data_IF_822380719808
#
_entry.id   IF_822380719808
#
_cell.length_a   1.000
_cell.length_b   1.000
_cell.length_c   1.000
_cell.angle_alpha   90.00
_cell.angle_beta   90.00
_cell.angle_gamma   90.00
#
_symmetry.space_group_name_H-M   'P 1'
#
loop_
_entity.id
_entity.type
_entity.pdbx_description
1 polymer ?
#
# COMPACT_ATOMS: atom_id res chain seq x y z
N UNK A 1 -9.39 21.14 -17.49
CA UNK A 1 -9.16 21.14 -16.10
C UNK A 1 -7.62 21.17 -16.00
N UNK A 2 -7.25 22.04 -15.37
CA UNK A 2 -5.63 22.27 -14.58
C UNK A 2 -5.44 21.61 -13.56
N UNK A 3 -4.38 22.32 -12.63
CA UNK A 3 -3.74 22.16 -11.53
C UNK A 3 -5.05 22.87 -10.61
N UNK A 4 -5.22 21.34 -9.58
CA UNK A 4 -6.66 21.48 -8.85
C UNK A 4 -5.94 21.37 -7.13
N UNK A 5 -6.69 22.04 -5.93
CA UNK A 5 -6.06 22.22 -4.60
C UNK A 5 -5.75 20.42 -4.85
N UNK A 6 -5.88 19.61 -4.75
CA UNK A 6 -6.02 18.06 -4.66
C UNK A 6 -4.60 17.50 -5.39
N UNK A 7 -4.36 18.36 -6.11
CA UNK A 7 -3.25 17.60 -7.18
C UNK A 7 -1.67 18.15 -6.34
N UNK A 8 -2.42 19.81 -6.07
CA UNK A 8 -1.25 20.24 -5.31
C UNK A 8 -0.75 20.00 -3.73
N UNK A 9 -2.14 19.46 -3.63
CA UNK A 9 -1.88 18.97 -1.81
C UNK A 9 -1.45 17.50 -1.99
N UNK A 10 -1.45 16.71 -2.69
CA UNK A 10 -0.87 15.30 -2.77
C UNK A 10 0.83 15.55 -3.27
N UNK A 11 1.17 16.35 -4.22
CA UNK A 11 2.55 16.47 -4.66
C UNK A 11 2.63 16.93 -3.47
N UNK A 12 2.69 17.61 -3.16
CA UNK A 12 3.79 18.70 -1.70
C UNK A 12 3.95 17.58 -0.70
N UNK A 13 2.54 16.62 -0.13
CA UNK A 13 2.87 15.75 0.71
C UNK A 13 3.81 14.58 -0.37
N UNK A 14 3.60 14.52 -1.48
CA UNK A 14 5.15 13.54 -2.16
C UNK A 14 6.07 14.15 -1.49
N UNK A 15 6.39 15.07 -2.19
CA UNK A 15 7.85 15.70 -2.14
C UNK A 15 8.13 16.03 -0.47
N UNK A 16 7.20 16.33 0.32
CA UNK A 16 7.70 16.15 2.06
C UNK A 16 8.30 14.61 2.16
N UNK A 17 7.88 13.41 1.34
CA UNK A 17 8.41 12.24 2.09
C UNK A 17 9.25 12.61 1.15
N UNK A 18 9.92 12.94 0.23
CA UNK A 18 11.18 12.62 -0.36
C UNK A 18 10.98 11.63 -1.95
N UNK A 19 8.99 11.57 -1.89
CA UNK A 19 9.23 10.76 -2.84
C UNK A 19 9.85 11.56 -4.69
N UNK A 20 9.98 10.91 -5.58
CA UNK A 20 9.73 11.13 -6.63
C UNK A 20 8.57 11.48 -7.45
N UNK A 21 8.38 12.72 -8.12
CA UNK A 21 7.25 13.23 -8.92
C UNK A 21 7.36 13.36 -10.46
N UNK A 22 6.78 12.49 -11.04
CA UNK A 22 6.85 13.01 -12.37
C UNK A 22 5.23 13.61 -12.95
N UNK A 23 5.21 14.55 -13.94
CA UNK A 23 4.23 15.37 -14.11
C UNK A 23 3.60 14.70 -14.99
N UNK A 24 2.55 14.16 -15.13
CA UNK A 24 1.79 13.75 -16.57
C UNK A 24 1.00 14.52 -16.99
N UNK A 25 0.25 14.55 -18.15
CA UNK A 25 -1.11 15.71 -18.78
C UNK A 25 -1.80 14.81 -19.54
N UNK A 26 -2.93 14.57 -18.86
CA UNK A 26 -3.77 13.67 -19.21
C UNK A 26 -5.02 13.73 -20.43
N UNK A 27 -5.76 13.25 -21.04
CA UNK A 27 -6.42 13.81 -21.75
C UNK A 27 -6.44 15.00 -23.04
N UNK A 28 -5.12 14.40 -23.44
CA UNK A 28 -4.33 15.45 -24.25
C UNK A 28 -5.29 15.51 -25.84
N UNK A 29 -6.21 14.02 -26.20
CA UNK A 29 -7.67 14.14 -27.00
C UNK A 29 -8.87 15.20 -27.19
N UNK A 30 -8.80 15.64 -25.93
CA UNK A 30 -9.57 16.84 -25.63
C UNK A 30 -9.74 18.18 -26.51
N UNK A 31 -10.30 18.34 -27.15
CA UNK A 31 -10.41 20.02 -28.00
C UNK A 31 -9.98 20.96 -27.13
N UNK A 32 -10.84 21.19 -25.99
CA UNK A 32 -10.03 22.26 -25.35
C UNK A 32 -8.84 22.02 -24.80
N UNK A 33 -8.33 20.62 -24.37
CA UNK A 33 -6.65 20.58 -23.77
C UNK A 33 -5.34 21.84 -24.40
N UNK A 34 -5.02 22.18 -23.39
CA UNK A 34 -4.06 23.77 -23.26
C UNK A 34 -2.91 22.95 -22.50
N UNK A 35 -2.09 22.32 -23.43
CA UNK A 35 -0.97 21.27 -22.49
C UNK A 35 0.26 22.47 -21.83
N UNK A 36 0.45 23.18 -22.92
CA UNK A 36 1.21 24.26 -22.31
C UNK A 36 0.99 25.16 -21.56
N UNK A 37 -0.25 25.73 -21.18
CA UNK A 37 -0.66 26.55 -19.95
C UNK A 37 -0.76 25.53 -18.53
N UNK A 38 -1.26 24.37 -19.03
CA UNK A 38 -1.08 23.59 -17.88
C UNK A 38 0.04 23.43 -17.49
N UNK A 39 1.17 22.94 -17.95
CA UNK A 39 2.54 22.84 -17.30
C UNK A 39 3.55 24.43 -16.72
N UNK A 40 2.94 25.39 -17.46
CA UNK A 40 3.25 26.59 -16.62
C UNK A 40 2.52 27.02 -15.34
N UNK A 41 1.19 26.39 -15.04
CA UNK A 41 0.50 25.80 -14.15
C UNK A 41 1.18 25.23 -13.00
N UNK A 42 1.63 24.09 -13.49
CA UNK A 42 2.39 23.05 -12.17
C UNK A 42 3.60 23.77 -11.77
N UNK A 43 4.98 24.49 -13.08
CA UNK A 43 5.58 25.04 -12.18
C UNK A 43 5.48 26.69 -11.38
N UNK A 44 4.44 27.38 -11.86
CA UNK A 44 3.95 27.88 -10.77
C UNK A 44 3.37 27.94 -9.42
N UNK A 45 2.54 27.06 -9.78
CA UNK A 45 1.72 26.64 -8.45
C UNK A 45 2.16 25.94 -7.41
N UNK A 46 2.66 24.51 -8.13
CA UNK A 46 3.76 23.65 -7.36
C UNK A 46 5.38 23.82 -7.02
N UNK A 47 5.65 24.41 -7.82
CA UNK A 47 6.84 24.83 -7.84
C UNK A 47 8.04 23.52 -8.50
N UNK A 48 7.58 22.81 -9.22
CA UNK A 48 8.15 21.35 -10.23
C UNK A 48 8.63 21.89 -11.24
N UNK A 49 9.70 21.00 -11.75
CA UNK A 49 10.07 21.61 -13.02
C UNK A 49 9.10 20.52 -14.10
N UNK A 50 7.83 21.10 -15.48
CA UNK A 50 7.47 20.40 -15.67
C UNK A 50 7.40 20.14 -17.39
N UNK A 51 8.49 21.06 -17.77
CA UNK A 51 8.55 20.84 -19.10
C UNK A 51 8.52 19.78 -20.13
N UNK A 52 8.89 18.74 -19.21
CA UNK A 52 9.54 17.43 -19.43
C UNK A 52 8.31 16.48 -19.36
N UNK A 53 6.96 17.26 -19.15
CA UNK A 53 5.82 16.70 -18.56
C UNK A 53 5.34 15.81 -20.00
N UNK A 54 4.96 14.39 -19.52
CA UNK A 54 4.52 13.51 -20.63
C UNK A 54 3.14 13.52 -20.75
N UNK A 55 2.78 13.67 -22.15
CA UNK A 55 1.62 13.87 -22.38
C UNK A 55 0.73 13.14 -22.86
N UNK A 56 -0.41 12.56 -22.71
CA UNK A 56 -1.06 11.24 -23.14
C UNK A 56 -2.71 11.67 -22.85
N UNK A 57 -3.33 10.65 -23.64
CA UNK A 57 -4.40 10.28 -23.47
C UNK A 57 -4.58 8.43 -22.85
N UNK A 58 -5.05 8.37 -21.65
CA UNK A 58 -5.71 7.67 -21.28
C UNK A 58 -6.83 6.73 -22.16
N UNK A 59 -7.43 7.41 -22.68
CA UNK A 59 -8.79 6.75 -23.10
C UNK A 59 -8.18 6.30 -24.45
N UNK A 60 -7.55 7.11 -25.52
CA UNK A 60 -7.04 6.96 -26.88
C UNK A 60 -5.60 5.82 -26.71
N UNK A 61 -5.10 5.84 -25.58
CA UNK A 61 -4.14 5.01 -25.42
C UNK A 61 -2.77 5.45 -25.93
N UNK A 62 -2.93 7.07 -26.59
CA UNK A 62 -1.28 7.56 -26.56
C UNK A 62 -0.64 8.24 -25.94
N UNK A 63 0.81 7.68 -26.11
CA UNK A 63 1.32 8.51 -24.94
C UNK A 63 1.58 7.64 -23.78
N UNK A 64 1.16 6.73 -23.65
CA UNK A 64 1.00 5.72 -22.34
C UNK A 64 2.08 4.92 -22.25
N UNK A 65 3.17 4.39 -23.35
CA UNK A 65 4.11 3.71 -23.40
C UNK A 65 5.60 4.80 -22.95
N UNK A 66 4.92 6.32 -23.16
CA UNK A 66 6.05 7.03 -22.90
C UNK A 66 6.17 7.40 -21.33
N UNK A 67 4.76 7.16 -20.79
CA UNK A 67 4.94 7.32 -19.28
C UNK A 67 5.53 6.14 -18.68
N UNK A 68 5.21 4.91 -18.99
CA UNK A 68 6.11 3.93 -18.40
C UNK A 68 7.66 4.02 -18.66
N UNK A 69 8.06 4.33 -19.85
CA UNK A 69 9.26 4.32 -20.03
C UNK A 69 9.97 5.66 -18.99
N UNK A 70 9.24 7.04 -19.06
CA UNK A 70 8.94 7.82 -18.36
C UNK A 70 9.88 7.08 -16.64
N UNK A 71 8.62 6.25 -16.33
CA UNK A 71 8.76 5.71 -15.07
C UNK A 71 10.08 4.87 -14.74
N UNK A 72 10.28 3.95 -15.36
CA UNK A 72 11.65 3.34 -15.96
C UNK A 72 13.00 4.40 -15.18
N UNK A 73 12.83 5.40 -16.26
CA UNK A 73 14.04 5.77 -16.49
C UNK A 73 14.35 6.60 -15.38
N UNK A 74 13.09 7.63 -15.03
CA UNK A 74 13.10 8.83 -13.92
C UNK A 74 13.10 8.20 -12.59
N UNK A 75 11.94 7.29 -11.90
CA UNK A 75 12.15 6.68 -10.61
C UNK A 75 13.42 6.00 -10.56
N UNK A 76 13.79 6.01 -9.36
CA UNK A 76 15.22 5.32 -9.07
C UNK A 76 14.64 3.73 -8.24
N UNK A 77 15.34 2.75 -8.50
CA UNK A 77 15.13 1.50 -8.23
C UNK A 77 15.04 1.69 -6.52
N UNK A 78 14.18 0.79 -5.42
CA UNK A 78 13.35 0.34 -4.38
C UNK A 78 15.01 0.30 -3.62
N UNK A 79 15.27 1.29 -2.63
CA UNK A 79 16.73 0.74 -1.87
C UNK A 79 16.56 -0.70 -1.36
N UNK A 80 17.23 -1.08 -0.54
CA UNK A 80 17.21 -2.37 0.44
C UNK A 80 18.42 -3.42 0.36
N UNK A 81 19.25 -4.19 1.29
CA UNK A 81 19.71 -5.17 1.05
C UNK A 81 19.18 -6.79 1.03
N UNK A 82 18.82 -7.60 0.09
CA UNK A 82 18.37 -8.54 0.32
C UNK A 82 19.52 -9.52 1.37
N UNK A 83 20.39 -9.15 1.44
CA UNK A 83 21.40 -9.99 2.65
C UNK A 83 21.01 -9.99 4.00
N UNK A 84 20.07 -9.08 4.16
CA UNK A 84 20.23 -8.42 5.73
C UNK A 84 19.32 -9.33 6.22
N UNK A 85 18.98 -8.73 7.44
CA UNK A 85 18.06 -9.61 8.42
C UNK A 85 16.96 -8.56 7.75
N UNK A 86 15.60 -10.14 7.78
CA UNK A 86 14.42 -9.39 7.03
C UNK A 86 13.66 -8.40 7.96
N UNK A 87 13.46 -7.40 7.33
CA UNK A 87 12.29 -6.09 7.63
C UNK A 87 11.39 -6.43 6.38
N UNK A 88 9.93 -6.57 6.52
CA UNK A 88 9.06 -6.16 5.53
C UNK A 88 7.67 -5.13 6.36
N UNK A 89 6.98 -4.29 5.90
CA UNK A 89 6.43 -2.92 6.70
C UNK A 89 5.37 -4.17 6.22
N UNK A 90 4.22 -4.09 7.28
CA UNK A 90 2.82 -4.80 6.52
C UNK A 90 2.15 -3.40 6.06
N UNK A 91 1.63 -3.45 4.91
CA UNK A 91 1.13 -2.21 4.27
C UNK A 91 -0.29 -2.70 4.18
N UNK A 92 -1.06 -3.96 3.71
CA UNK A 92 -2.75 -3.71 4.05
C UNK A 92 -2.64 -5.36 4.71
N UNK A 93 -4.15 -5.38 5.48
CA UNK A 93 -4.43 -7.22 5.56
C UNK A 93 -5.74 -7.30 5.63
N UNK A 94 -5.96 -8.25 5.10
CA UNK A 94 -7.44 -9.12 5.17
C UNK A 94 -7.81 -10.57 5.21
N UNK A 95 -9.09 -10.53 5.86
CA UNK A 95 -9.70 -11.69 5.55
C UNK A 95 -10.02 -12.35 3.99
N UNK A 96 -9.91 -13.84 3.69
CA UNK A 96 -10.00 -14.35 2.68
C UNK A 96 -10.47 -16.08 3.81
N UNK A 97 -11.74 -15.97 2.78
CA UNK A 97 -12.25 -17.35 3.59
C UNK A 97 -11.89 -18.61 3.79
N UNK A 98 -11.07 -19.08 2.40
CA UNK A 98 -10.39 -20.24 1.87
C UNK A 98 -8.96 -20.40 2.68
N UNK A 99 -7.92 -19.06 2.59
CA UNK A 99 -6.84 -18.66 3.36
C UNK A 99 -6.24 -18.67 4.45
N UNK A 100 -7.61 -17.62 5.38
CA UNK A 100 -7.28 -17.16 6.35
C UNK A 100 -6.95 -15.58 6.06
N UNK A 101 -6.06 -15.38 7.16
CA UNK A 101 -5.43 -13.66 6.78
C UNK A 101 -4.54 -13.68 5.94
N UNK A 102 -4.52 -12.58 4.66
CA UNK A 102 -3.58 -12.63 4.03
C UNK A 102 -3.36 -11.20 4.18
N UNK A 103 -1.93 -11.00 4.33
CA UNK A 103 -0.64 -9.92 4.30
C UNK A 103 -0.34 -9.30 3.31
N UNK A 104 -0.80 -8.07 2.99
CA UNK A 104 0.42 -7.63 2.16
C UNK A 104 1.29 -6.90 2.34
N UNK A 105 2.80 -7.05 2.08
CA UNK A 105 4.01 -6.51 2.66
C UNK A 105 4.97 -5.99 1.42
N UNK A 106 5.44 -4.15 1.91
CA UNK A 106 6.37 -4.51 1.19
C UNK A 106 7.81 -4.98 1.97
N UNK A 107 8.87 -5.26 1.09
CA UNK A 107 9.71 -5.84 1.87
C UNK A 107 11.14 -4.68 1.75
N UNK A 108 11.12 -4.47 2.76
CA UNK A 108 12.60 -2.99 2.57
C UNK A 108 13.95 -3.84 2.72
N UNK A 109 14.10 -4.78 3.83
CA UNK A 109 15.21 -5.61 3.74
C UNK A 109 15.21 -6.77 3.61
N UNK A 110 16.37 -7.88 3.49
CA UNK A 110 16.19 -9.27 3.75
C UNK A 110 15.34 -9.77 2.60
N UNK A 111 15.40 -11.24 2.70
CA UNK A 111 14.34 -12.06 2.10
C UNK A 111 13.63 -13.11 2.42
N UNK A 112 12.33 -13.24 2.30
CA UNK A 112 11.02 -14.27 2.43
C UNK A 112 11.08 -15.15 1.62
N UNK A 113 10.87 -16.21 2.49
CA UNK A 113 10.86 -17.76 2.04
C UNK A 113 9.42 -18.74 2.64
N UNK A 114 8.30 -18.80 1.44
CA UNK A 114 7.89 -19.88 2.24
C UNK A 114 8.29 -21.02 3.05
N UNK A 115 8.13 -21.40 4.13
CA UNK A 115 8.62 -21.99 5.24
C UNK A 115 9.22 -21.57 5.83
N UNK A 116 9.80 -20.19 5.96
CA UNK A 116 10.43 -19.36 7.26
C UNK A 116 9.29 -19.20 8.51
N UNK A 117 10.16 -19.28 9.30
CA UNK A 117 8.67 -18.97 10.76
C UNK A 117 9.36 -17.34 10.87
N UNK A 118 8.32 -16.53 10.57
CA UNK A 118 7.88 -14.89 10.89
C UNK A 118 7.53 -14.47 12.29
N UNK A 119 8.04 -13.44 12.75
CA UNK A 119 7.82 -12.48 13.91
C UNK A 119 7.16 -11.41 13.52
N UNK A 120 6.05 -11.14 13.86
CA UNK A 120 5.15 -9.64 14.02
C UNK A 120 5.74 -8.88 15.30
N UNK A 121 6.57 -7.86 15.14
CA UNK A 121 6.73 -7.37 15.70
C UNK A 121 6.01 -6.65 16.95
N UNK A 122 4.95 -5.91 16.70
CA UNK A 122 4.39 -5.20 17.55
C UNK A 122 3.55 -6.22 18.39
N UNK A 123 2.76 -7.65 17.71
CA UNK A 123 2.11 -8.87 18.63
C UNK A 123 2.85 -9.36 19.02
N UNK A 124 4.15 -9.80 18.76
CA UNK A 124 5.40 -10.35 19.24
C UNK A 124 4.66 -12.14 18.68
N UNK A 125 3.97 -12.30 17.69
CA UNK A 125 3.33 -13.05 17.03
C UNK A 125 4.47 -13.97 16.45
N UNK A 126 4.76 -15.26 16.43
CA UNK A 126 5.36 -16.20 15.79
C UNK A 126 4.42 -16.99 14.15
N UNK A 127 4.99 -16.80 13.54
CA UNK A 127 3.64 -17.57 12.48
C UNK A 127 4.73 -18.46 11.64
N UNK A 128 3.83 -19.57 10.99
CA UNK A 128 4.85 -19.82 9.45
C UNK A 128 4.72 -19.83 8.25
N UNK A 129 5.50 -19.20 7.64
CA UNK A 129 5.07 -18.31 6.34
C UNK A 129 4.81 -19.84 5.12
N UNK A 130 3.61 -19.93 4.92
CA UNK A 130 3.07 -20.83 4.62
C UNK A 130 3.38 -20.78 2.39
N UNK A 131 2.87 -19.17 2.73
CA UNK A 131 3.07 -19.12 0.83
C UNK A 131 3.45 -17.27 0.92
N UNK A 132 4.21 -17.60 -0.10
CA UNK A 132 4.03 -15.81 -0.94
C UNK A 132 3.79 -16.19 -2.07
N UNK A 133 4.21 -14.21 -2.45
CA UNK A 133 3.39 -14.15 -3.97
C UNK A 133 3.08 -12.89 -4.37
N UNK A 134 2.52 -12.56 -5.26
CA UNK A 134 2.72 -11.41 -5.68
C UNK A 134 1.05 -10.88 -6.24
N UNK A 135 0.58 -9.96 -6.95
CA UNK A 135 -0.64 -9.93 -7.32
C UNK A 135 -0.29 -9.15 -9.15
N UNK A 136 -0.59 -10.14 -10.07
CA UNK A 136 -0.49 -9.54 -11.80
C UNK A 136 -1.29 -9.91 -12.47
N UNK A 137 -2.91 -9.03 -12.37
CA UNK A 137 -3.39 -8.83 -11.04
C UNK A 137 -4.01 -9.42 -10.76
N UNK A 138 -3.84 -10.91 -10.88
CA UNK A 138 -4.92 -11.92 -9.89
C UNK A 138 -3.66 -12.53 -9.18
N UNK A 139 -3.40 -13.02 -7.98
CA UNK A 139 -2.47 -13.60 -7.12
C UNK A 139 -2.02 -14.50 -7.82
N UNK A 140 -0.46 -14.56 -7.89
CA UNK A 140 0.64 -15.96 -8.26
C UNK A 140 1.63 -15.92 -7.15
N UNK A 141 1.81 -17.28 -6.98
CA UNK A 141 2.75 -17.34 -5.68
C UNK A 141 3.99 -17.20 -6.53
N UNK A 142 4.93 -16.90 -5.82
CA UNK A 142 6.63 -16.54 -6.19
C UNK A 142 7.16 -18.00 -4.88
N UNK A 143 8.43 -18.15 -5.06
CA UNK A 143 9.47 -19.05 -3.94
C UNK A 143 10.11 -17.69 -3.24
N UNK A 144 9.63 -16.49 -3.23
CA UNK A 144 10.56 -15.41 -2.78
C UNK A 144 10.39 -14.15 -2.69
N UNK A 145 10.56 -13.31 -1.99
CA UNK A 145 10.22 -11.83 -1.86
C UNK A 145 11.38 -11.48 -1.00
N UNK A 146 11.69 -10.25 -2.41
CA UNK A 146 13.50 -9.80 -1.56
C UNK A 146 13.46 -8.44 -1.61
N UNK A 147 14.12 -7.98 -1.14
CA UNK A 147 13.71 -6.43 -0.96
C UNK A 147 13.66 -5.58 -1.90
N UNK A 148 12.58 -4.58 -1.87
CA UNK A 148 12.12 -3.67 -2.48
C UNK A 148 11.34 -4.18 -3.55
N UNK A 149 10.10 -5.23 -3.00
CA UNK A 149 9.33 -6.21 -3.58
C UNK A 149 7.94 -5.72 -2.62
N UNK A 150 7.14 -5.89 -3.43
CA UNK A 150 5.73 -6.04 -2.49
C UNK A 150 4.95 -7.06 -2.84
N UNK A 151 4.28 -7.95 -1.99
CA UNK A 151 3.58 -9.13 -2.08
C UNK A 151 3.33 -9.63 -1.01
N UNK A 152 2.12 -10.62 -1.08
CA UNK A 152 1.33 -11.05 -0.22
C UNK A 152 1.95 -12.19 0.39
N UNK A 153 1.96 -12.57 1.85
CA UNK A 153 2.04 -13.67 2.64
C UNK A 153 0.59 -14.26 3.12
N UNK A 154 0.48 -15.60 3.03
CA UNK A 154 -0.55 -16.43 3.62
C UNK A 154 0.80 -17.11 5.02
N UNK A 155 -0.03 -16.78 6.08
CA UNK A 155 1.10 -18.11 7.52
C UNK A 155 0.05 -18.48 8.47
N UNK A 156 -1.76 -18.88 7.59
CA UNK A 156 -2.40 -19.32 8.56
C UNK A 156 -2.80 -18.86 9.98
N UNK A 157 -2.69 -17.46 10.13
CA UNK A 157 -3.27 -16.62 10.82
C UNK A 157 -4.50 -16.51 11.25
N UNK A 158 -5.13 -16.87 12.56
CA UNK A 158 -6.82 -17.11 12.40
C UNK A 158 -7.30 -16.06 13.50
N UNK A 159 -5.96 -14.95 13.92
CA UNK A 159 -6.40 -14.08 15.13
C UNK A 159 -5.83 -13.09 14.05
N UNK A 160 -7.29 -12.43 13.93
CA UNK A 160 -7.30 -10.97 13.19
C UNK A 160 -6.65 -10.02 13.60
N UNK A 161 -6.19 -9.75 15.04
CA UNK A 161 -5.40 -8.80 15.31
C UNK A 161 -4.48 -8.90 15.74
N UNK A 162 -3.57 -10.13 15.12
CA UNK A 162 -2.57 -10.19 14.72
C UNK A 162 -1.41 -9.69 14.29
N UNK A 163 -2.12 -9.18 12.75
CA UNK A 163 -1.32 -8.60 11.65
C UNK A 163 -2.04 -7.08 11.71
N UNK A 164 -1.29 -6.27 12.79
CA UNK A 164 -1.74 -4.59 12.07
C UNK A 164 -1.02 -4.19 10.89
N UNK A 165 -1.80 -3.52 10.35
CA UNK A 165 -1.18 -2.56 9.43
C UNK A 165 -0.38 -1.44 10.07
N UNK A 166 1.10 -1.62 9.29
CA UNK A 166 1.96 -0.82 9.72
C UNK A 166 2.90 -1.88 10.66
N UNK A 167 2.83 -2.67 11.01
CA UNK A 167 3.14 -3.33 11.43
C UNK A 167 4.82 -3.89 11.13
N UNK A 168 6.22 -4.40 11.87
CA UNK A 168 6.67 -5.20 10.74
C UNK A 168 6.83 -6.64 10.68
N UNK A 169 6.92 -7.31 9.91
CA UNK A 169 7.66 -8.59 10.15
C UNK A 169 9.16 -8.31 9.84
N UNK A 170 9.68 -9.68 10.76
CA UNK A 170 10.84 -10.17 10.40
C UNK A 170 11.00 -11.89 10.54
N UNK A 171 12.38 -12.35 10.44
CA UNK A 171 12.29 -13.90 10.69
C UNK A 171 12.41 -13.76 12.00
N UNK A 172 11.89 -15.23 12.60
CA UNK A 172 12.15 -15.32 14.04
C UNK A 172 13.42 -16.04 14.50
N UNK A 173 13.80 -16.33 13.84
CA UNK A 173 15.13 -16.74 13.94
C UNK A 173 16.45 -15.64 13.79
N UNK A 174 16.42 -14.71 13.12
CA UNK A 174 17.48 -13.54 12.59
C UNK A 174 16.64 -12.74 13.22
N UNK A 175 15.70 -11.80 13.94
CA UNK A 175 14.70 -10.63 14.19
C UNK A 175 15.93 -9.46 13.60
N UNK A 176 15.14 -8.23 13.31
CA UNK A 176 15.56 -7.12 13.06
C UNK A 176 15.68 -6.78 14.47
N UNK A 177 16.99 -5.58 14.63
CA UNK A 177 17.08 -4.82 15.85
C UNK A 177 16.05 -3.89 16.15
N UNK A 178 15.13 -3.23 15.57
CA UNK A 178 13.64 -2.61 15.54
C UNK A 178 12.99 -2.29 14.48
N UNK A 179 11.70 -2.06 15.06
CA UNK A 179 10.60 -2.35 14.32
C UNK A 179 10.83 -1.07 12.93
N UNK A 180 10.29 -0.85 11.66
CA UNK A 180 10.29 0.00 10.69
C UNK A 180 9.32 1.30 11.20
N UNK A 181 9.44 1.85 10.95
CA UNK A 181 8.48 3.28 11.06
C UNK A 181 7.19 3.04 10.55
N UNK A 182 6.15 2.38 11.52
CA UNK A 182 5.00 2.43 10.92
C UNK A 182 4.02 3.52 10.44
N UNK A 183 2.81 3.01 10.30
CA UNK A 183 1.61 4.29 10.02
C UNK A 183 1.71 5.15 11.00
N UNK A 184 1.24 6.21 11.07
CA UNK A 184 0.53 7.59 12.06
C UNK A 184 -0.70 6.95 12.35
N UNK A 185 -0.62 6.77 13.41
CA UNK A 185 -2.49 6.66 14.29
C UNK A 185 -3.54 7.73 13.76
N UNK A 186 -4.47 7.36 12.74
CA UNK A 186 -5.06 8.64 12.43
C UNK A 186 -6.61 8.66 13.87
N UNK A 187 -6.34 9.68 14.83
CA UNK A 187 -7.60 9.21 15.64
C UNK A 187 -9.02 9.74 14.85
N UNK A 188 -10.58 8.70 14.93
CA UNK A 188 -11.41 8.68 14.99
C UNK A 188 -12.54 9.98 15.10
N UNK A 189 -12.46 10.55 14.31
CA UNK A 189 -13.56 11.64 14.35
C UNK A 189 -15.13 11.50 14.08
N UNK A 190 -15.21 10.02 13.78
CA UNK A 190 -16.73 10.18 13.31
C UNK A 190 -17.06 8.69 14.07
N UNK A 191 -18.32 8.43 14.54
CA UNK A 191 -18.71 7.57 15.70
C UNK A 191 -20.21 7.38 15.24
N UNK A 192 -20.22 6.24 14.51
CA UNK A 192 -21.58 5.63 14.60
C UNK A 192 -22.31 4.64 15.14
N UNK A 193 -23.16 4.07 15.41
CA UNK A 193 -23.79 2.55 16.29
C UNK A 193 -24.14 1.93 15.07
N UNK A 194 -24.19 0.86 15.25
CA UNK A 194 -24.55 -0.31 14.20
C UNK A 194 -25.13 -1.11 14.68
N UNK A 195 -26.66 -1.26 14.26
CA UNK A 195 -27.61 -2.26 14.88
C UNK A 195 -28.01 -3.48 14.18
N UNK A 196 -28.51 -4.61 14.38
CA UNK A 196 -28.76 -5.50 13.52
C UNK A 196 -30.56 -5.13 12.85
N UNK A 197 -31.30 -5.40 12.22
CA UNK A 197 -32.29 -5.14 11.97
C UNK A 197 -32.90 -6.43 12.68
N UNK A 198 -32.81 -7.44 13.10
CA UNK A 198 -33.24 -8.89 13.77
C UNK A 198 -32.19 -9.10 14.71
N UNK A 199 -32.72 -8.93 15.98
CA UNK A 199 -31.94 -9.71 17.25
C UNK A 199 -31.41 -10.70 17.62
N UNK A 200 -31.27 -11.84 16.56
CA UNK A 200 -30.64 -13.26 16.13
C UNK A 200 -29.78 -13.00 15.27
N UNK A 201 -29.63 -11.71 14.73
CA UNK A 201 -28.55 -11.47 13.86
C UNK A 201 -27.09 -10.84 14.33
N UNK A 202 -27.44 -10.21 15.73
CA UNK A 202 -26.27 -10.17 16.44
C UNK A 202 -24.97 -10.56 15.98
N UNK A 203 -24.97 -11.88 16.64
CA UNK A 203 -23.29 -12.29 16.35
C UNK A 203 -22.81 -12.58 14.90
N UNK A 204 -23.79 -12.50 14.15
CA UNK A 204 -23.33 -12.57 12.43
C UNK A 204 -22.49 -10.78 12.48
N UNK A 205 -23.89 -10.40 12.48
CA UNK A 205 -23.07 -8.67 12.57
C UNK A 205 -21.75 -8.11 13.06
N UNK A 206 -21.54 -8.70 14.54
CA UNK A 206 -20.39 -8.62 15.24
C UNK A 206 -19.10 -9.03 14.65
N UNK A 207 -19.21 -10.85 13.82
CA UNK A 207 -18.62 -11.58 13.52
C UNK A 207 -18.05 -10.18 12.09
N UNK A 208 -19.08 -10.21 11.23
CA UNK A 208 -18.87 -9.37 9.94
C UNK A 208 -17.99 -8.30 9.84
N UNK A 209 -18.25 -7.14 11.32
CA UNK A 209 -17.63 -6.03 11.81
C UNK A 209 -16.27 -6.48 12.10
N UNK A 210 -16.04 -7.45 12.64
CA UNK A 210 -14.60 -7.84 13.39
C UNK A 210 -13.53 -8.32 11.76
N UNK A 211 -13.98 -9.10 10.87
CA UNK A 211 -13.08 -8.89 9.58
C UNK A 211 -13.73 -7.65 9.16
N UNK A 212 -13.94 -6.84 8.91
CA UNK A 212 -14.13 -5.57 8.09
C UNK A 212 -13.48 -4.31 8.83
N UNK A 213 -13.16 -4.32 10.52
CA UNK A 213 -11.86 -3.90 11.09
C UNK A 213 -10.96 -4.05 10.56
N UNK A 214 -10.02 -5.20 9.92
CA UNK A 214 -8.77 -5.57 9.40
C UNK A 214 -8.72 -4.86 8.20
N UNK A 215 -10.04 -4.37 7.39
CA UNK A 215 -9.61 -4.25 6.28
C UNK A 215 -9.93 -2.74 6.43
N UNK A 216 -10.34 -2.22 7.04
CA UNK A 216 -10.02 -0.53 7.27
C UNK A 216 -9.22 -0.02 8.57
N UNK A 217 -8.07 -0.43 9.20
CA UNK A 217 -7.92 -0.05 10.48
C UNK A 217 -6.81 1.14 9.95
N UNK A 218 -6.54 1.25 9.11
CA UNK A 218 -6.06 2.73 8.52
C UNK A 218 -7.05 3.72 7.90
N UNK A 219 -8.17 2.85 7.81
CA UNK A 219 -9.15 4.36 7.07
C UNK A 219 -10.52 4.95 8.63
N UNK A 220 -10.93 3.67 9.19
CA UNK A 220 -11.72 3.97 10.32
C UNK A 220 -11.78 3.14 11.09
N UNK A 221 -11.69 3.31 12.64
CA UNK A 221 -11.26 2.82 13.57
C UNK A 221 -12.94 2.14 14.20
N UNK A 222 -13.38 1.41 13.93
CA UNK A 222 -14.57 0.53 14.19
C UNK A 222 -14.30 0.20 15.46
N UNK A 223 -14.94 1.19 17.12
CA UNK A 223 -15.36 0.76 18.03
C UNK A 223 -16.48 -0.49 18.52
N UNK A 224 -16.26 -1.70 18.41
CA UNK A 224 -17.48 -2.21 18.88
C UNK A 224 -17.79 -2.20 20.20
N UNK A 225 -19.31 -1.76 20.75
CA UNK A 225 -19.48 -1.34 22.03
C UNK A 225 -20.60 -2.75 22.43
#
# INVERSE_FOLDING_TARGET
QGVEAQSVANCYTAIEQGVEVIPVLNKIDLPAADPERVISNIEEVIGIDAHDAVRVSAKTGQGVEDVLEALIARIPAPKGDPSAPLKALIIDSWFDNYVGVVILVRVMDGTLKPGNKILLMASKAVQLCEQVGVFVPKSANRESLSAGEVGFIISGIKELDAAKVGDTVTLASQPAEAPLQGFKEIKPQVFAGLYPVESNQYDALRSALEKLKLKNENKNKIMLC
#
